data_IF_752434049266
#
_entry.id   IF_752434049266
#
_cell.length_a   1.000
_cell.length_b   1.000
_cell.length_c   1.000
_cell.angle_alpha   90.00
_cell.angle_beta   90.00
_cell.angle_gamma   90.00
#
_symmetry.space_group_name_H-M   'P 1'
#
loop_
_entity.id
_entity.type
_entity.pdbx_description
1 polymer ?
#
# COMPACT_ATOMS: atom_id res chain seq x y z
N UNK A 1 4.27 24.23 -13.58
CA UNK A 1 3.24 23.45 -12.84
C UNK A 1 3.21 21.95 -12.13
N UNK A 2 5.04 21.59 -12.33
CA UNK A 2 5.10 20.39 -11.95
C UNK A 2 5.85 20.33 -10.44
N UNK A 3 6.75 20.98 -10.20
CA UNK A 3 7.26 21.11 -8.73
C UNK A 3 6.22 21.27 -7.70
N UNK A 4 4.55 21.94 -8.02
CA UNK A 4 3.88 22.46 -7.16
C UNK A 4 3.31 21.44 -6.84
N UNK A 5 3.30 20.33 -8.15
CA UNK A 5 2.57 19.06 -7.71
C UNK A 5 3.08 17.79 -6.63
N UNK A 6 4.43 17.91 -6.94
CA UNK A 6 5.27 17.17 -5.74
C UNK A 6 5.32 17.64 -4.59
N UNK A 7 5.63 19.16 -4.79
CA UNK A 7 5.75 19.89 -3.48
C UNK A 7 4.21 19.54 -2.90
N UNK A 8 2.77 20.21 -3.26
CA UNK A 8 1.45 19.52 -2.80
C UNK A 8 1.95 18.11 -2.21
N UNK A 9 2.09 16.78 -3.14
CA UNK A 9 2.17 15.76 -2.26
C UNK A 9 2.89 15.15 -1.69
N UNK A 10 3.94 15.53 -1.71
CA UNK A 10 5.09 15.55 -0.31
C UNK A 10 4.62 16.65 0.87
N UNK A 11 4.42 17.65 0.49
CA UNK A 11 3.84 18.41 2.04
C UNK A 11 2.96 18.00 2.65
N UNK A 12 1.26 17.07 1.47
CA UNK A 12 0.79 16.30 2.36
C UNK A 12 1.49 15.08 2.55
N UNK A 13 2.30 14.35 2.40
CA UNK A 13 2.72 13.51 3.15
C UNK A 13 3.92 14.21 4.88
N UNK A 14 3.88 15.20 4.78
CA UNK A 14 4.23 15.52 5.65
C UNK A 14 3.57 16.29 7.28
N UNK A 15 2.37 16.58 6.42
CA UNK A 15 1.59 16.94 6.93
C UNK A 15 0.13 16.24 7.71
N UNK A 16 -0.09 15.30 6.85
CA UNK A 16 -1.40 14.16 6.82
C UNK A 16 -1.63 13.99 8.56
N UNK A 17 -2.59 14.63 8.98
CA UNK A 17 -3.81 14.02 10.09
C UNK A 17 -4.72 13.54 8.85
N UNK A 18 -5.60 12.74 8.27
CA UNK A 18 -6.86 12.29 7.87
C UNK A 18 -6.86 13.19 6.04
N UNK A 19 -6.15 12.21 5.09
CA UNK A 19 -6.30 11.60 4.25
C UNK A 19 -5.48 10.30 3.61
N UNK A 20 -5.56 9.08 4.07
CA UNK A 20 -4.98 7.89 3.74
C UNK A 20 -3.59 8.14 3.39
N UNK A 21 -2.55 8.63 4.27
CA UNK A 21 -1.04 8.47 3.82
C UNK A 21 -0.40 7.40 2.53
N UNK A 22 -1.48 6.25 2.79
CA UNK A 22 -0.79 5.27 1.51
C UNK A 22 -1.00 5.88 0.08
N UNK A 23 -2.97 6.19 -0.51
CA UNK A 23 -2.70 7.21 -1.39
C UNK A 23 -2.18 8.31 -1.91
N UNK A 24 -1.48 9.14 -0.74
CA UNK A 24 -0.54 9.72 -0.93
C UNK A 24 0.63 9.47 -1.35
N UNK A 25 1.24 8.50 -0.58
CA UNK A 25 2.35 7.72 -0.77
C UNK A 25 2.52 7.01 -2.28
N UNK A 26 1.33 6.49 -2.90
CA UNK A 26 1.38 6.02 -4.62
C UNK A 26 2.01 7.20 -5.26
N UNK A 27 0.66 8.46 -5.21
CA UNK A 27 0.71 9.57 -5.55
C UNK A 27 1.96 10.34 -6.17
N UNK A 28 2.83 10.34 -5.24
CA UNK A 28 4.08 10.63 -5.07
C UNK A 28 4.94 9.77 -6.10
N UNK A 29 4.99 8.58 -5.90
CA UNK A 29 5.47 7.70 -7.33
C UNK A 29 5.16 7.35 -8.53
N UNK A 30 3.80 8.06 -8.50
CA UNK A 30 3.13 8.10 -10.16
C UNK A 30 3.23 9.56 -10.45
N UNK A 31 3.07 10.39 -10.07
CA UNK A 31 3.94 11.73 -10.46
C UNK A 31 5.25 11.87 -10.47
N UNK A 32 5.88 11.24 -10.21
CA UNK A 32 7.59 11.54 -10.23
C UNK A 32 7.63 10.33 -11.76
N UNK A 33 6.89 9.65 -11.56
CA UNK A 33 6.88 8.12 -12.77
C UNK A 33 7.10 9.07 -13.98
N UNK A 34 5.49 9.76 -13.93
CA UNK A 34 5.09 10.27 -15.57
C UNK A 34 5.91 11.13 -15.62
N UNK A 35 6.52 12.23 -14.84
CA UNK A 35 7.75 13.66 -15.43
C UNK A 35 8.97 12.63 -16.06
N UNK A 36 9.27 11.87 -15.46
CA UNK A 36 10.44 10.49 -15.68
C UNK A 36 9.96 10.18 -17.00
N UNK A 37 9.24 9.67 -17.32
CA UNK A 37 8.42 9.15 -18.76
C UNK A 37 8.85 10.23 -19.97
N UNK A 38 7.87 11.22 -19.68
CA UNK A 38 8.00 12.91 -19.86
C UNK A 38 9.47 13.37 -20.56
N UNK A 39 10.48 13.07 -19.61
CA UNK A 39 11.62 13.00 -19.78
C UNK A 39 12.51 12.10 -20.48
N UNK A 40 11.80 11.28 -21.57
CA UNK A 40 12.26 9.82 -21.96
C UNK A 40 13.64 9.43 -21.45
N UNK A 41 13.70 9.33 -19.65
CA UNK A 41 14.39 8.78 -18.84
C UNK A 41 14.67 6.99 -18.95
N UNK A 42 15.68 6.10 -19.10
CA UNK A 42 15.63 5.00 -19.22
C UNK A 42 14.55 4.15 -17.82
N UNK A 43 13.91 3.61 -18.31
CA UNK A 43 12.94 2.62 -17.23
C UNK A 43 13.40 2.40 -16.23
N UNK A 44 14.40 1.99 -15.95
CA UNK A 44 15.28 1.81 -14.70
C UNK A 44 15.43 2.71 -14.15
N UNK A 45 15.40 4.18 -14.00
CA UNK A 45 15.37 5.12 -13.51
C UNK A 45 14.17 6.08 -12.91
N UNK A 46 13.10 5.31 -13.69
CA UNK A 46 11.64 5.92 -13.21
C UNK A 46 11.30 5.53 -11.77
N UNK A 47 11.72 4.91 -11.17
CA UNK A 47 11.33 4.36 -9.64
C UNK A 47 12.74 4.93 -9.08
N UNK A 48 13.32 5.54 -9.67
CA UNK A 48 15.19 6.02 -8.52
C UNK A 48 14.46 6.64 -7.56
N UNK A 49 15.41 6.48 -6.25
CA UNK A 49 14.87 7.69 -5.02
C UNK A 49 13.87 8.05 -4.35
N UNK A 50 12.65 7.35 -4.99
CA UNK A 50 11.51 7.46 -4.57
C UNK A 50 11.61 6.56 -3.67
N UNK A 51 12.05 6.46 -2.87
CA UNK A 51 11.67 6.03 -1.63
C UNK A 51 12.22 6.00 -0.61
N UNK A 52 14.00 6.39 -1.03
CA UNK A 52 14.59 7.64 -0.47
C UNK A 52 13.43 8.86 0.49
N UNK A 53 12.74 9.60 -0.90
CA UNK A 53 12.33 10.83 -0.32
C UNK A 53 11.64 10.77 0.35
N UNK A 54 10.36 9.22 0.16
CA UNK A 54 9.46 8.75 1.45
C UNK A 54 9.92 8.99 2.70
N UNK A 55 10.80 8.63 2.19
CA UNK A 55 11.46 7.68 4.46
C UNK A 55 11.91 9.63 4.78
N UNK A 56 12.80 10.01 3.79
CA UNK A 56 12.76 11.65 4.33
C UNK A 56 11.52 12.20 4.50
N UNK A 57 10.15 12.22 4.11
CA UNK A 57 9.54 13.01 4.17
C UNK A 57 9.00 12.75 5.22
N UNK A 58 8.68 11.54 5.98
CA UNK A 58 8.47 10.59 6.97
C UNK A 58 9.12 10.24 8.38
N UNK A 59 10.89 11.27 7.74
CA UNK A 59 11.63 11.36 9.02
C UNK A 59 12.38 9.52 9.28
N UNK A 60 12.07 8.83 8.30
CA UNK A 60 12.49 7.16 8.61
C UNK A 60 13.46 6.92 7.74
N UNK A 61 14.02 5.89 7.63
CA UNK A 61 15.18 5.42 6.79
C UNK A 61 14.92 5.06 5.38
N UNK A 62 15.48 5.26 4.01
CA UNK A 62 14.97 4.87 2.44
C UNK A 62 14.47 3.21 2.78
N UNK A 63 15.09 3.08 3.79
CA UNK A 63 14.75 1.08 3.64
C UNK A 63 12.84 1.17 4.41
N UNK A 64 13.01 1.82 5.54
CA UNK A 64 11.24 2.07 5.52
C UNK A 64 10.53 2.45 4.24
N UNK A 65 11.11 3.68 4.22
CA UNK A 65 10.64 4.26 2.82
C UNK A 65 9.84 3.51 1.36
N UNK A 66 11.19 2.47 1.27
CA UNK A 66 11.24 1.21 0.41
C UNK A 66 9.87 0.40 0.74
N UNK A 67 9.60 -0.12 1.87
CA UNK A 67 8.34 -1.09 2.35
C UNK A 67 6.93 0.12 2.76
N UNK A 68 7.05 1.43 2.96
CA UNK A 68 5.84 2.70 2.62
C UNK A 68 5.78 2.44 0.93
N UNK A 69 6.39 2.41 0.37
CA UNK A 69 6.24 2.19 -1.25
C UNK A 69 5.28 1.03 -1.68
N UNK A 70 6.04 0.12 -1.25
CA UNK A 70 5.46 -1.53 -1.28
C UNK A 70 4.42 -1.47 -1.34
N UNK A 71 4.12 -1.18 0.09
CA UNK A 71 3.02 -1.12 0.73
C UNK A 71 1.89 -0.59 0.20
N UNK A 72 2.13 0.69 -0.31
CA UNK A 72 1.39 1.48 -0.69
C UNK A 72 0.73 1.21 -2.19
N UNK A 73 1.22 0.85 -2.98
CA UNK A 73 1.55 -0.04 -4.23
C UNK A 73 0.54 -1.00 -4.20
N UNK A 74 0.63 -1.97 -3.25
CA UNK A 74 -0.24 -3.66 -3.22
C UNK A 74 -1.24 -2.76 -2.80
N UNK A 75 -1.49 -1.85 -1.74
CA UNK A 75 -3.28 -1.60 -1.57
C UNK A 75 -3.75 -1.09 -1.92
N UNK A 76 -3.09 0.15 -3.09
CA UNK A 76 -4.29 1.00 -4.28
C UNK A 76 -4.49 0.04 -5.56
N UNK A 77 -3.28 -0.55 -5.60
CA UNK A 77 -3.69 -1.08 -7.12
C UNK A 77 -4.43 -2.74 -6.91
N UNK A 78 -3.92 -3.53 -6.04
CA UNK A 78 -4.19 -4.84 -6.34
C UNK A 78 -5.48 -5.21 -4.71
N UNK A 79 -5.43 -4.33 -3.87
CA UNK A 79 -6.36 -4.84 -2.83
C UNK A 79 -7.36 -3.82 -2.26
N UNK A 80 -8.08 -3.24 -3.45
CA UNK A 80 -9.08 -2.19 -3.21
C UNK A 80 -10.09 -2.11 -2.16
N UNK A 81 -10.72 -3.32 -1.67
CA UNK A 81 -11.39 -3.43 -0.48
C UNK A 81 -10.08 -3.20 0.79
N UNK A 82 -9.16 -4.45 1.03
CA UNK A 82 -8.16 -4.12 1.75
C UNK A 82 -8.26 -2.38 2.15
N UNK A 83 -8.07 -1.35 1.16
CA UNK A 83 -7.78 -0.01 0.94
C UNK A 83 -9.18 0.72 1.46
N UNK A 84 -10.31 0.08 1.11
CA UNK A 84 -11.69 0.79 1.77
C UNK A 84 -11.89 0.14 3.60
N UNK A 85 -11.35 -0.59 3.81
CA UNK A 85 -11.46 -1.36 5.10
C UNK A 85 -10.88 -0.05 5.96
N UNK A 86 -9.50 -0.19 5.49
CA UNK A 86 -8.23 0.81 6.12
C UNK A 86 -9.29 2.01 6.06
N UNK A 87 -9.13 2.79 5.16
CA UNK A 87 -10.33 4.22 4.79
C UNK A 87 -11.26 4.32 5.50
N UNK A 88 -12.63 3.38 6.01
CA UNK A 88 -13.55 3.09 7.06
C UNK A 88 -13.35 2.94 8.17
N UNK A 89 -11.81 2.86 8.94
CA UNK A 89 -11.36 2.29 9.91
C UNK A 89 -11.69 1.08 11.02
N UNK A 90 -12.15 0.01 9.76
CA UNK A 90 -12.52 -0.81 10.35
C UNK A 90 -11.63 -2.24 10.02
N UNK A 91 -10.60 -1.75 9.44
CA UNK A 91 -9.03 -2.41 9.49
C UNK A 91 -8.04 -1.52 10.18
N UNK A 92 -7.34 -1.98 10.97
CA UNK A 92 -6.22 -1.47 11.01
C UNK A 92 -4.75 -1.38 10.17
N UNK A 93 -3.73 -0.46 10.27
CA UNK A 93 -2.33 -0.66 9.91
C UNK A 93 -1.93 -1.94 9.91
N UNK A 94 -1.33 -2.00 10.82
CA UNK A 94 -1.14 -3.74 11.37
C UNK A 94 -1.43 -5.20 10.39
N UNK A 95 -3.00 -4.83 10.80
CA UNK A 95 -3.42 -6.12 9.85
C UNK A 95 -3.34 -6.09 8.61
N UNK A 96 -3.73 -4.59 8.12
CA UNK A 96 -3.36 -4.49 6.02
C UNK A 96 -2.37 -4.73 6.39
N UNK A 97 -0.70 -4.12 6.99
CA UNK A 97 0.33 -5.37 6.76
C UNK A 97 0.69 -6.23 6.78
N UNK A 98 0.22 -7.24 7.74
CA UNK A 98 0.55 -8.38 7.49
C UNK A 98 -0.12 -9.17 6.17
N UNK A 99 -1.36 -8.81 5.54
CA UNK A 99 -1.99 -9.12 4.73
C UNK A 99 -1.39 -9.01 3.24
N UNK A 100 -0.97 -7.82 3.04
CA UNK A 100 0.29 -7.46 2.24
C UNK A 100 1.18 -8.04 2.37
N UNK A 101 1.42 -8.22 3.43
CA UNK A 101 3.00 -9.62 3.44
C UNK A 101 2.84 -10.82 3.11
N UNK A 102 1.85 -11.39 4.09
CA UNK A 102 1.16 -12.59 3.88
C UNK A 102 0.68 -13.14 1.87
N UNK A 103 0.62 -12.07 0.95
CA UNK A 103 0.06 -12.34 -0.13
C UNK A 103 0.89 -11.91 -1.43
N UNK A 104 2.36 -11.45 -0.93
CA UNK A 104 3.44 -10.81 -1.65
C UNK A 104 3.88 -12.03 -2.52
N UNK A 105 3.69 -13.26 -2.07
CA UNK A 105 4.50 -14.14 -2.84
C UNK A 105 3.45 -14.96 -4.08
N UNK A 106 2.12 -14.41 -4.22
CA UNK A 106 0.82 -14.19 -5.36
C UNK A 106 1.11 -13.58 -6.44
N UNK A 107 0.27 -13.58 -7.64
CA UNK A 107 0.54 -12.61 -8.92
C UNK A 107 -0.35 -11.38 -8.05
N UNK A 108 -0.04 -10.59 -8.80
CA UNK A 108 -1.48 -9.62 -8.48
C UNK A 108 -2.78 -9.81 -9.01
N UNK A 109 -3.17 -10.69 -9.93
CA UNK A 109 -4.63 -11.23 -10.09
C UNK A 109 -4.90 -12.10 -8.68
N UNK A 110 -4.24 -12.98 -8.29
CA UNK A 110 -4.32 -13.87 -7.18
C UNK A 110 -4.73 -12.94 -5.93
N UNK A 111 -3.77 -12.18 -5.52
CA UNK A 111 -4.18 -11.24 -4.52
C UNK A 111 -5.31 -9.90 -4.47
N UNK A 112 -5.39 -9.93 -5.96
CA UNK A 112 -7.17 -9.33 -5.83
C UNK A 112 -8.10 -10.03 -5.45
N UNK A 113 -7.94 -11.59 -5.63
CA UNK A 113 -8.66 -12.87 -5.58
C UNK A 113 -9.04 -12.62 -3.95
N UNK A 114 -7.91 -12.82 -3.41
CA UNK A 114 -7.83 -12.94 -2.35
C UNK A 114 -8.23 -11.77 -1.00
N UNK A 115 -8.20 -10.32 -1.82
CA UNK A 115 -8.59 -8.83 -0.99
C UNK A 115 -10.06 -9.42 -1.18
N UNK A 116 -10.44 -9.61 -2.20
CA UNK A 116 -12.14 -9.51 -2.65
C UNK A 116 -12.88 -10.66 -1.41
N UNK A 117 -11.90 -11.35 -1.67
CA UNK A 117 -12.31 -12.90 -0.42
C UNK A 117 -12.90 -12.47 1.24
N UNK A 118 -11.80 -11.56 1.39
CA UNK A 118 -11.48 -11.38 2.68
C UNK A 118 -11.94 -9.94 3.24
N UNK A 119 -12.16 -8.98 2.20
CA UNK A 119 -12.15 -7.58 2.58
C UNK A 119 -13.37 -6.98 1.76
N UNK A 120 -14.50 -7.88 1.02
CA UNK A 120 -15.31 -7.27 0.86
C UNK A 120 -16.15 -6.86 1.37
N UNK A 121 -16.86 -7.80 2.25
CA UNK A 121 -17.91 -7.42 3.10
C UNK A 121 -16.95 -7.28 4.85
N UNK A 122 -17.54 -5.85 4.79
CA UNK A 122 -17.14 -5.36 5.42
C UNK A 122 -17.23 -5.43 7.24
N UNK A 123 -18.26 -6.08 7.31
CA UNK A 123 -18.81 -6.85 8.48
C UNK A 123 -17.96 -7.58 9.06
N UNK A 124 -17.00 -8.54 8.20
CA UNK A 124 -16.51 -9.97 7.82
C UNK A 124 -15.22 -9.80 9.51
N UNK A 125 -15.02 -8.21 9.76
CA UNK A 125 -14.16 -7.95 10.39
C UNK A 125 -14.41 -7.29 12.07
N UNK A 126 -15.98 -7.45 12.16
CA UNK A 126 -16.53 -6.29 13.48
C UNK A 126 -16.75 -7.61 14.72
N UNK A 127 -16.26 -6.90 15.56
CA UNK A 127 -15.93 -7.84 16.76
C UNK A 127 -14.47 -9.31 16.86
N UNK A 128 -13.81 -9.28 15.49
CA UNK A 128 -12.83 -9.51 15.74
C UNK A 128 -11.59 -8.82 15.87
N UNK A 129 -11.33 -9.35 17.29
CA UNK A 129 -9.83 -9.19 18.01
C UNK A 129 -9.03 -9.62 17.21
N UNK A 130 -7.54 -9.13 17.72
CA UNK A 130 -6.38 -9.63 17.11
C UNK A 130 -6.10 -11.33 16.96
N UNK A 131 -6.53 -12.06 17.82
CA UNK A 131 -6.70 -13.10 18.12
C UNK A 131 -7.77 -13.76 16.90
N UNK A 132 -8.50 -13.44 16.75
CA UNK A 132 -9.63 -13.65 16.01
C UNK A 132 -9.26 -13.55 14.88
N UNK A 133 -8.40 -13.17 14.10
CA UNK A 133 -7.84 -12.37 13.07
C UNK A 133 -7.09 -13.56 12.50
N UNK A 134 -6.15 -13.91 13.48
CA UNK A 134 -5.49 -15.24 13.40
C UNK A 134 -5.93 -16.29 12.86
N UNK A 135 -7.35 -16.69 13.73
CA UNK A 135 -7.71 -17.98 13.22
C UNK A 135 -8.46 -17.87 11.37
N UNK A 136 -8.98 -16.49 11.62
CA UNK A 136 -9.40 -16.41 10.04
C UNK A 136 -8.64 -16.17 8.81
N UNK A 137 -7.12 -16.47 9.38
CA UNK A 137 -5.90 -16.49 8.60
C UNK A 137 -5.71 -18.02 8.10
N UNK A 138 -5.97 -18.73 9.37
CA UNK A 138 -5.58 -20.18 9.35
C UNK A 138 -5.79 -20.78 7.60
N UNK A 139 -7.09 -20.43 7.27
CA UNK A 139 -7.68 -21.62 5.95
C UNK A 139 -6.33 -20.92 5.00
N UNK A 140 -5.62 -19.82 4.70
CA UNK A 140 -5.08 -19.66 3.89
C UNK A 140 -3.67 -19.67 3.74
N UNK A 141 -3.21 -20.76 5.35
CA UNK A 141 -1.87 -21.30 4.91
C UNK A 141 -1.50 -22.46 4.37
N UNK A 142 -2.81 -23.35 3.97
CA UNK A 142 -3.75 -24.06 2.97
C UNK A 142 -2.92 -23.40 1.43
N UNK A 143 -3.54 -22.61 0.98
CA UNK A 143 -2.67 -21.99 -0.34
C UNK A 143 -1.40 -21.66 -0.45
N UNK A 144 -0.79 -21.58 0.53
CA UNK A 144 0.63 -21.52 0.41
C UNK A 144 1.37 -22.73 -0.08
N UNK A 145 0.46 -23.47 0.19
CA UNK A 145 1.01 -24.88 -0.82
C UNK A 145 -0.16 -25.70 -1.88
N UNK A 146 -0.81 -24.98 -2.47
CA UNK A 146 -1.31 -25.28 -3.74
C UNK A 146 -0.97 -24.21 -5.03
N UNK A 147 -0.14 -23.99 -4.91
CA UNK A 147 0.65 -23.17 -6.44
C UNK A 147 1.84 -23.77 -6.52
#
# INVERSE_FOLDING_TARGET
MWWHRILRSCGRLRRGCGVSRRVVTDDVATVVREDRQARRLPRAEWDGGIASQIGLARRESPNRGGRHLGFARAVVHEMPHTLALLRSGRLNEWRATLLVRETACLSAHDRGIVDRRLCSDPDILDGVGDPGWSRRRRPWRRIRWRI
#
